data_IF_451543766337
#
_entry.id   IF_451543766337
#
_cell.length_a   1.000
_cell.length_b   1.000
_cell.length_c   1.000
_cell.angle_alpha   90.00
_cell.angle_beta   90.00
_cell.angle_gamma   90.00
#
_symmetry.space_group_name_H-M   'P 1'
#
loop_
_entity.id
_entity.type
_entity.pdbx_description
1 polymer ?
#
# COMPACT_ATOMS: atom_id res chain seq x y z
N UNK A 1 -37.42 23.74 -20.73
CA UNK A 1 -36.98 22.86 -19.82
C UNK A 1 -35.52 22.48 -20.16
N UNK A 2 -34.88 23.01 -18.91
CA UNK A 2 -33.26 23.37 -18.28
C UNK A 2 -33.03 22.48 -18.39
N UNK A 3 -32.28 21.58 -19.52
CA UNK A 3 -31.18 20.62 -19.29
C UNK A 3 -30.62 20.70 -17.96
N UNK A 4 -30.61 20.39 -17.04
CA UNK A 4 -29.83 19.89 -15.44
C UNK A 4 -28.11 19.70 -16.55
N UNK A 5 -27.28 20.88 -15.90
CA UNK A 5 -25.99 20.19 -16.31
C UNK A 5 -25.43 18.99 -15.69
N UNK A 6 -25.93 18.03 -15.92
CA UNK A 6 -24.97 16.76 -15.18
C UNK A 6 -23.79 16.94 -14.64
N UNK A 7 -24.01 17.10 -13.31
CA UNK A 7 -22.28 16.95 -12.70
C UNK A 7 -21.64 15.98 -12.75
N UNK A 8 -20.44 16.72 -12.72
CA UNK A 8 -19.05 15.69 -12.86
C UNK A 8 -18.93 14.39 -11.31
N UNK A 9 -18.19 13.65 -11.82
CA UNK A 9 -18.18 12.80 -11.02
C UNK A 9 -16.90 12.84 -10.10
N UNK A 10 -15.69 13.62 -10.25
CA UNK A 10 -14.75 14.18 -9.51
C UNK A 10 -14.93 15.25 -8.62
N UNK A 11 -15.86 16.15 -8.53
CA UNK A 11 -16.20 17.06 -7.79
C UNK A 11 -17.60 17.67 -8.19
N UNK A 12 -18.30 18.35 -7.46
CA UNK A 12 -19.37 19.12 -7.54
C UNK A 12 -18.48 20.89 -8.46
N UNK A 13 -18.01 20.99 -7.75
CA UNK A 13 -17.00 21.87 -8.53
C UNK A 13 -16.38 22.08 -9.76
N UNK A 14 -16.44 20.90 -10.66
CA UNK A 14 -15.63 21.00 -11.92
C UNK A 14 -16.95 21.49 -12.73
N UNK A 15 -15.76 22.14 -13.62
CA UNK A 15 -16.38 22.88 -14.76
C UNK A 15 -16.37 22.39 -15.97
N UNK A 16 -15.78 21.22 -16.28
CA UNK A 16 -15.35 20.21 -17.68
C UNK A 16 -16.66 19.76 -17.99
N UNK A 17 -16.56 19.75 -19.52
CA UNK A 17 -17.63 18.90 -19.69
C UNK A 17 -18.03 17.68 -20.05
N UNK A 18 -19.25 17.08 -19.48
CA UNK A 18 -19.69 16.16 -19.40
C UNK A 18 -20.33 15.32 -20.72
N UNK A 19 -18.94 14.47 -21.03
CA UNK A 19 -19.38 13.49 -22.63
C UNK A 19 -18.99 12.01 -22.26
N UNK A 20 -18.41 11.86 -21.03
CA UNK A 20 -18.27 10.12 -21.41
C UNK A 20 -18.96 10.07 -19.68
N UNK A 21 -19.77 8.37 -19.83
CA UNK A 21 -20.28 7.70 -18.67
C UNK A 21 -18.94 6.44 -18.25
N UNK A 22 -18.82 6.76 -17.01
CA UNK A 22 -18.08 5.54 -16.73
C UNK A 22 -18.51 4.50 -15.63
N UNK A 23 -19.37 3.17 -16.19
CA UNK A 23 -19.82 2.18 -15.47
C UNK A 23 -19.14 1.52 -14.33
N UNK A 24 -19.13 1.49 -13.09
CA UNK A 24 -18.96 0.47 -12.54
C UNK A 24 -19.36 -1.30 -12.57
N UNK A 25 -18.69 -2.23 -12.54
CA UNK A 25 -18.82 -3.51 -12.77
C UNK A 25 -20.13 -4.32 -11.87
N UNK A 26 -20.30 -3.44 -10.41
CA UNK A 26 -21.07 -3.36 -9.76
C UNK A 26 -22.47 -3.09 -10.42
N UNK A 27 -23.68 -3.17 -10.66
CA UNK A 27 -24.65 -3.07 -11.97
C UNK A 27 -25.40 -1.81 -11.33
N UNK A 28 -24.78 -0.85 -11.25
CA UNK A 28 -25.00 0.36 -10.32
C UNK A 28 -24.39 1.99 -10.90
N UNK A 29 -24.22 2.69 -9.64
CA UNK A 29 -24.19 3.96 -10.24
C UNK A 29 -23.22 4.25 -10.81
N UNK A 30 -23.33 5.11 -11.76
CA UNK A 30 -22.50 5.91 -13.01
C UNK A 30 -21.82 7.38 -12.85
N UNK A 31 -20.10 7.10 -12.68
CA UNK A 31 -19.23 8.18 -13.14
C UNK A 31 -19.61 8.46 -14.08
N UNK A 32 -19.79 10.05 -14.27
CA UNK A 32 -19.59 11.20 -15.46
C UNK A 32 -18.39 11.87 -15.76
N UNK A 33 -18.00 12.06 -16.40
CA UNK A 33 -16.55 12.89 -16.68
C UNK A 33 -16.48 13.34 -17.98
N UNK A 34 -15.00 13.97 -18.18
CA UNK A 34 -14.87 14.74 -19.61
C UNK A 34 -13.85 13.93 -20.41
N UNK A 35 -14.35 13.15 -21.56
CA UNK A 35 -13.42 12.60 -22.83
C UNK A 35 -11.47 12.61 -22.38
N UNK A 36 -11.67 14.45 -22.29
CA UNK A 36 -10.29 14.44 -22.39
C UNK A 36 -9.49 14.07 -20.61
N UNK A 37 -9.95 13.95 -19.51
CA UNK A 37 -9.71 13.48 -18.32
C UNK A 37 -9.55 12.04 -18.54
N UNK A 38 -10.41 11.12 -19.34
CA UNK A 38 -10.67 9.82 -19.53
C UNK A 38 -9.25 9.57 -20.32
N UNK A 39 -8.86 10.06 -21.49
CA UNK A 39 -7.46 9.74 -22.30
C UNK A 39 -6.65 10.08 -21.65
N UNK A 40 -6.62 10.68 -20.34
CA UNK A 40 -5.14 10.54 -19.43
C UNK A 40 -5.07 9.20 -18.77
N UNK A 41 -5.72 8.01 -18.48
CA UNK A 41 -5.77 6.82 -18.27
C UNK A 41 -5.85 5.94 -19.51
N UNK A 42 -6.89 5.95 -20.03
CA UNK A 42 -6.98 4.79 -21.43
C UNK A 42 -5.84 5.41 -22.47
N UNK A 43 -5.60 4.14 -22.44
CA UNK A 43 -4.48 3.85 -23.84
C UNK A 43 -5.60 3.84 -25.39
N UNK A 44 -6.78 3.33 -25.11
CA UNK A 44 -8.20 3.53 -26.11
C UNK A 44 -8.70 4.59 -26.33
N UNK A 45 -9.43 5.51 -27.54
CA UNK A 45 -10.38 6.21 -27.58
C UNK A 45 -11.53 5.54 -27.25
N UNK A 46 -12.29 6.52 -26.28
CA UNK A 46 -13.65 5.74 -25.74
C UNK A 46 -14.14 5.97 -26.93
N UNK A 47 -14.42 4.74 -28.11
CA UNK A 47 -15.63 4.94 -29.39
C UNK A 47 -16.58 5.30 -28.79
N UNK A 48 -17.21 5.35 -27.12
CA UNK A 48 -18.19 5.12 -26.72
C UNK A 48 -18.45 5.87 -25.49
N UNK A 49 -19.45 7.06 -26.00
CA UNK A 49 -20.10 7.53 -24.53
C UNK A 49 -20.34 7.26 -22.89
N UNK A 50 -20.61 5.71 -23.17
CA UNK A 50 -20.44 4.90 -22.41
C UNK A 50 -19.36 3.84 -22.38
N UNK A 51 -18.91 3.42 -21.04
CA UNK A 51 -17.53 2.89 -20.79
C UNK A 51 -17.71 1.99 -19.72
N UNK A 52 -17.73 0.84 -19.86
CA UNK A 52 -17.59 -0.47 -18.16
C UNK A 52 -15.93 -0.31 -17.90
N UNK A 53 -16.11 -0.28 -16.57
CA UNK A 53 -14.97 -0.21 -16.51
C UNK A 53 -15.05 -1.46 -15.08
N UNK A 54 -14.58 -2.36 -15.57
CA UNK A 54 -14.30 -3.83 -15.07
C UNK A 54 -13.64 -4.05 -14.01
N UNK A 55 -14.43 -4.27 -12.70
CA UNK A 55 -13.81 -4.49 -11.32
C UNK A 55 -13.03 -3.71 -10.67
N UNK A 56 -13.40 -2.38 -10.79
CA UNK A 56 -13.69 -1.65 -9.88
C UNK A 56 -14.83 -1.01 -9.68
N UNK A 57 -14.98 -0.40 -8.30
CA UNK A 57 -16.13 -0.07 -7.72
C UNK A 57 -16.49 1.85 -7.86
N UNK A 58 -17.57 2.06 -8.10
CA UNK A 58 -17.91 3.55 -8.08
C UNK A 58 -16.81 4.34 -7.62
N UNK A 59 -16.77 4.14 -6.13
CA UNK A 59 -15.77 4.52 -5.42
C UNK A 59 -14.43 4.81 -5.65
N UNK A 60 -13.93 4.01 -6.32
CA UNK A 60 -12.57 3.55 -6.76
C UNK A 60 -12.26 4.78 -8.06
N UNK A 61 -13.41 4.66 -9.17
CA UNK A 61 -13.50 5.27 -10.52
C UNK A 61 -13.70 6.78 -9.95
N UNK A 62 -14.61 7.36 -8.69
CA UNK A 62 -14.49 8.06 -8.43
C UNK A 62 -13.03 9.12 -7.69
N UNK A 63 -12.38 7.96 -7.28
CA UNK A 63 -10.92 8.25 -6.67
C UNK A 63 -9.96 8.85 -7.88
N UNK A 64 -10.08 8.23 -9.07
CA UNK A 64 -8.77 8.16 -10.13
C UNK A 64 -9.53 9.04 -10.79
N UNK A 65 -11.11 9.63 -10.96
CA UNK A 65 -10.76 11.25 -11.46
C UNK A 65 -10.79 12.13 -10.96
N UNK A 66 -10.71 12.16 -9.72
CA UNK A 66 -9.50 13.30 -9.05
C UNK A 66 -8.23 13.60 -8.99
N UNK A 67 -7.83 12.41 -9.27
CA UNK A 67 -6.36 12.63 -9.94
C UNK A 67 -5.93 12.66 -11.07
N UNK A 68 -6.96 12.81 -12.17
CA UNK A 68 -6.88 13.06 -13.45
C UNK A 68 -7.51 15.01 -14.03
N UNK A 69 -8.45 14.95 -12.66
CA UNK A 69 -8.89 16.56 -12.61
C UNK A 69 -7.86 17.79 -12.39
N UNK A 70 -7.79 18.97 -13.07
CA UNK A 70 -6.95 19.84 -12.49
C UNK A 70 -7.29 20.16 -10.98
N UNK A 71 -7.14 19.74 -9.50
CA UNK A 71 -7.92 19.60 -8.42
C UNK A 71 -6.68 19.11 -7.87
N UNK A 72 -6.77 19.46 -6.00
CA UNK A 72 -5.91 19.02 -5.00
C UNK A 72 -6.41 17.31 -5.26
N UNK A 73 -4.89 16.71 -4.75
CA UNK A 73 -5.27 15.24 -4.91
C UNK A 73 -6.00 14.83 -3.97
N UNK A 74 -6.99 13.75 -3.67
CA UNK A 74 -7.71 13.41 -2.76
C UNK A 74 -6.66 13.32 -1.24
N UNK A 75 -7.41 13.42 -0.42
CA UNK A 75 -6.13 12.93 1.22
C UNK A 75 -6.69 11.41 1.36
N UNK A 76 -5.64 10.74 0.63
CA UNK A 76 -5.65 9.13 1.20
C UNK A 76 -5.70 8.82 2.65
N UNK A 77 -5.35 9.76 3.17
CA UNK A 77 -5.28 9.50 4.92
C UNK A 77 -6.45 9.09 5.38
N UNK A 78 -7.39 9.35 4.99
CA UNK A 78 -8.92 9.22 5.59
C UNK A 78 -9.70 8.04 4.91
N UNK A 79 -8.73 7.60 4.32
CA UNK A 79 -9.56 6.07 3.29
C UNK A 79 -9.02 4.95 4.21
N UNK A 80 -9.60 4.00 4.51
CA UNK A 80 -9.66 2.33 4.99
C UNK A 80 -8.21 1.96 4.12
N UNK A 81 -7.71 1.08 4.73
CA UNK A 81 -6.71 0.57 3.99
C UNK A 81 -7.56 -0.58 3.11
N UNK A 82 -8.50 -1.30 3.00
CA UNK A 82 -8.77 -1.92 1.76
C UNK A 82 -8.87 -0.98 0.78
N UNK A 83 -9.82 0.08 1.06
CA UNK A 83 -10.04 1.14 -0.51
C UNK A 83 -8.83 1.49 -1.16
N UNK A 84 -7.62 1.42 0.15
CA UNK A 84 -6.43 1.99 -0.80
C UNK A 84 -5.83 1.26 -1.18
N UNK A 85 -5.83 -0.10 -0.91
CA UNK A 85 -5.36 -1.44 -1.36
C UNK A 85 -6.47 -1.19 -3.29
N UNK A 86 -7.17 -1.39 -3.11
CA UNK A 86 -8.59 -1.15 -4.03
C UNK A 86 -7.93 -0.26 -5.25
N UNK A 87 -7.68 1.46 -4.67
CA UNK A 87 -7.28 2.11 -5.19
C UNK A 87 -5.82 1.60 -6.13
N UNK A 88 -4.75 1.37 -5.35
CA UNK A 88 -3.35 1.02 -5.68
C UNK A 88 -3.37 -0.13 -6.80
N UNK A 89 -3.73 -1.37 -6.63
CA UNK A 89 -4.22 -2.40 -7.31
C UNK A 89 -4.70 -1.37 -9.21
N UNK A 90 -5.62 -1.00 -8.95
CA UNK A 90 -6.25 -0.43 -10.43
C UNK A 90 -5.40 1.11 -10.99
N UNK A 91 -4.65 1.70 -9.96
CA UNK A 91 -4.23 2.47 -10.91
C UNK A 91 -2.97 2.20 -10.87
N UNK A 92 -2.26 0.83 -10.23
CA UNK A 92 -0.84 0.60 -10.98
C UNK A 92 -0.89 -0.33 -12.38
N UNK A 93 -2.02 -1.72 -11.75
CA UNK A 93 -2.14 -3.08 -12.40
C UNK A 93 -3.11 -2.42 -13.72
N UNK A 94 -4.12 -1.89 -13.89
CA UNK A 94 -4.93 -1.50 -15.19
C UNK A 94 -4.52 -0.39 -15.87
N UNK A 95 -4.63 0.26 -14.92
CA UNK A 95 -4.37 2.04 -15.71
C UNK A 95 -3.66 2.75 -16.17
N UNK A 96 -2.02 2.25 -15.23
CA UNK A 96 -1.06 2.73 -15.51
C UNK A 96 -0.86 3.90 -14.99
N UNK A 97 -1.53 4.74 -13.83
CA UNK A 97 -1.69 5.62 -14.10
C UNK A 97 -0.37 6.42 -12.79
N UNK A 98 1.07 6.88 -13.50
CA UNK A 98 1.37 6.39 -12.41
C UNK A 98 2.01 7.81 -10.83
N UNK A 99 1.50 8.98 -11.15
CA UNK A 99 1.39 9.89 -10.28
C UNK A 99 0.06 9.16 -9.27
N UNK A 100 -0.42 8.80 -9.25
CA UNK A 100 -2.06 8.28 -8.38
C UNK A 100 -1.39 7.37 -7.41
N UNK A 101 -0.75 6.08 -8.56
CA UNK A 101 0.30 5.02 -7.81
C UNK A 101 1.10 5.36 -6.76
N UNK A 102 2.35 6.64 -7.33
CA UNK A 102 3.07 6.73 -6.30
C UNK A 102 2.67 7.92 -5.03
N UNK A 103 1.59 8.39 -5.16
CA UNK A 103 0.61 8.49 -3.96
C UNK A 103 0.27 7.72 -3.02
N UNK A 104 -0.62 6.78 -3.85
CA UNK A 104 -0.72 5.41 -2.82
C UNK A 104 0.55 4.99 -2.34
N UNK A 105 1.29 4.57 -2.79
CA UNK A 105 2.73 3.86 -2.52
C UNK A 105 3.45 4.44 -1.17
N UNK A 106 3.41 5.92 -1.34
CA UNK A 106 3.71 7.02 -0.10
C UNK A 106 2.72 6.67 0.95
N UNK A 107 1.73 6.25 0.89
CA UNK A 107 0.53 6.67 2.22
C UNK A 107 0.39 4.81 2.46
N UNK A 108 0.60 3.88 1.71
CA UNK A 108 0.67 2.58 2.28
C UNK A 108 2.30 2.36 3.38
N UNK A 109 3.05 3.40 2.67
CA UNK A 109 4.69 2.84 3.49
C UNK A 109 4.50 4.00 4.49
N UNK A 110 3.85 4.90 4.72
CA UNK A 110 3.15 5.33 6.11
C UNK A 110 2.64 4.81 7.44
N UNK A 111 1.45 4.01 6.72
CA UNK A 111 0.73 3.28 7.50
C UNK A 111 1.75 1.77 7.84
N UNK A 112 2.33 1.48 6.83
CA UNK A 112 3.20 0.29 7.48
C UNK A 112 4.55 0.67 8.61
N UNK A 113 4.79 1.85 8.58
CA UNK A 113 5.47 2.44 9.27
C UNK A 113 5.04 2.79 10.97
N UNK A 114 3.20 3.02 11.01
CA UNK A 114 2.67 2.54 12.17
C UNK A 114 2.48 1.48 12.39
N UNK A 115 2.67 0.60 11.72
CA UNK A 115 1.97 -1.10 12.20
C UNK A 115 0.51 -1.82 11.80
N UNK A 116 0.13 -0.70 11.17
CA UNK A 116 -1.33 -0.90 10.82
C UNK A 116 -1.36 -2.09 9.94
N UNK A 117 -1.75 -3.56 10.63
CA UNK A 117 -1.93 -4.80 9.69
C UNK A 117 -0.60 -5.44 8.42
N UNK A 118 0.26 -5.10 9.02
CA UNK A 118 1.62 -5.87 8.31
C UNK A 118 1.74 -6.51 7.17
N UNK A 119 0.61 -7.81 7.70
CA UNK A 119 0.80 -8.74 6.69
C UNK A 119 0.03 -8.78 5.79
N UNK A 120 -1.48 -7.98 5.91
CA UNK A 120 -1.96 -7.18 4.43
C UNK A 120 -1.19 -6.60 3.78
N UNK A 121 -0.41 -5.46 4.13
CA UNK A 121 0.40 -4.32 3.86
C UNK A 121 1.50 -5.10 2.64
N UNK A 122 2.14 -6.20 3.19
CA UNK A 122 3.12 -7.11 2.81
C UNK A 122 2.37 -8.05 1.61
N UNK A 123 1.20 -8.64 1.67
CA UNK A 123 0.41 -9.64 0.45
C UNK A 123 0.34 -8.35 -0.62
N UNK A 124 -0.62 -6.99 -0.04
CA UNK A 124 -0.31 -5.82 -1.06
C UNK A 124 0.69 -5.57 -2.01
N UNK A 125 1.90 -5.03 -1.27
CA UNK A 125 3.03 -4.76 -1.92
C UNK A 125 3.91 -6.25 -2.45
N UNK A 126 3.77 -6.83 -2.41
CA UNK A 126 3.79 -8.00 -3.31
C UNK A 126 3.06 -8.57 -4.37
N UNK A 127 1.99 -8.24 -4.33
CA UNK A 127 0.91 -8.40 -5.42
C UNK A 127 0.73 -6.95 -6.32
N UNK A 128 1.45 -6.01 -5.79
CA UNK A 128 1.43 -4.91 -6.88
C UNK A 128 3.14 -4.82 -7.27
N UNK A 129 3.88 -5.65 -7.02
CA UNK A 129 5.22 -5.31 -7.35
C UNK A 129 6.69 -3.98 -6.53
N UNK A 130 5.88 -3.58 -5.98
CA UNK A 130 6.55 -2.98 -5.01
C UNK A 130 6.76 -3.06 -3.72
N UNK A 131 8.38 -2.77 -4.02
CA UNK A 131 9.41 -3.93 -3.02
C UNK A 131 10.07 -2.83 -2.10
N UNK A 132 9.34 -1.14 -2.17
CA UNK A 132 10.27 -0.38 -1.51
C UNK A 132 9.60 -1.04 0.32
N UNK A 133 10.72 -0.48 1.10
CA UNK A 133 10.59 -1.26 2.79
C UNK A 133 9.75 -2.55 2.98
N UNK A 134 10.33 -3.24 1.79
CA UNK A 134 9.63 -4.68 2.08
C UNK A 134 10.19 -5.40 3.01
N UNK A 135 11.31 -5.25 3.54
CA UNK A 135 12.34 -6.11 4.50
C UNK A 135 12.26 -5.71 5.97
N UNK A 136 11.71 -4.27 6.49
CA UNK A 136 10.71 -3.83 7.53
C UNK A 136 9.54 -4.17 7.54
N UNK A 137 8.84 -4.65 6.50
CA UNK A 137 7.35 -4.68 6.66
C UNK A 137 7.64 -6.53 6.85
N UNK A 138 8.08 -6.85 6.70
CA UNK A 138 8.40 -8.74 6.29
C UNK A 138 8.67 -8.83 7.72
N UNK A 139 9.61 -8.02 8.46
CA UNK A 139 10.27 -8.31 10.01
C UNK A 139 9.02 -7.94 10.94
N UNK A 140 7.94 -6.91 10.28
CA UNK A 140 6.96 -6.70 11.21
C UNK A 140 6.02 -7.76 11.14
N UNK A 141 6.02 -8.69 10.54
CA UNK A 141 5.43 -10.33 10.48
C UNK A 141 5.82 -11.17 11.26
N UNK A 142 6.59 -11.05 11.56
CA UNK A 142 7.51 -12.67 12.05
C UNK A 142 6.59 -12.98 13.01
N UNK A 143 5.87 -12.35 14.26
CA UNK A 143 5.62 -12.65 15.06
C UNK A 143 3.74 -13.04 15.28
N UNK A 144 3.16 -13.10 13.66
CA UNK A 144 2.23 -13.19 13.28
C UNK A 144 2.01 -14.84 13.20
N UNK A 145 0.45 -15.15 14.35
CA UNK A 145 0.67 -16.55 14.10
C UNK A 145 0.19 -17.64 12.37
N UNK A 146 0.59 -18.63 12.58
CA UNK A 146 0.56 -19.18 11.17
C UNK A 146 -0.47 -19.25 10.39
N UNK A 147 -1.59 -19.53 11.33
CA UNK A 147 -2.98 -19.09 11.27
C UNK A 147 -3.30 -18.33 9.88
N UNK A 148 -2.86 -17.05 10.96
CA UNK A 148 -3.35 -15.90 9.95
C UNK A 148 -2.06 -15.58 8.72
N UNK A 149 -1.35 -16.30 8.64
CA UNK A 149 -0.35 -16.52 7.79
C UNK A 149 -0.69 -17.05 6.34
N UNK A 150 -1.50 -18.27 6.51
CA UNK A 150 -1.62 -19.01 5.81
C UNK A 150 -2.87 -18.55 4.84
N UNK A 151 -4.28 -17.63 5.88
CA UNK A 151 -5.04 -17.30 5.51
C UNK A 151 -4.65 -16.05 4.33
N UNK A 152 -3.89 -15.01 4.33
CA UNK A 152 -3.72 -14.12 3.62
C UNK A 152 -2.71 -14.23 2.77
N UNK A 153 -1.62 -15.33 2.79
CA UNK A 153 -0.44 -15.30 1.81
C UNK A 153 -1.34 -17.03 0.88
N UNK A 154 -2.41 -16.40 0.34
CA UNK A 154 -2.43 -17.70 -0.50
C UNK A 154 -1.71 -18.41 -1.52
N UNK A 155 -0.98 -17.23 -1.99
CA UNK A 155 -0.05 -17.95 -3.16
C UNK A 155 1.29 -18.86 -2.23
N UNK A 156 1.18 -20.35 -2.68
CA UNK A 156 2.25 -21.02 -2.51
C UNK A 156 3.78 -20.50 -1.86
N UNK A 157 3.77 -20.19 -3.16
CA UNK A 157 5.31 -19.78 -3.61
C UNK A 157 5.39 -18.47 -2.64
N UNK A 158 5.07 -17.59 -2.26
CA UNK A 158 4.91 -16.12 -1.59
C UNK A 158 4.94 -16.92 0.19
N UNK A 159 4.10 -17.72 0.68
CA UNK A 159 3.76 -18.38 1.60
C UNK A 159 5.26 -19.14 2.08
N UNK A 160 5.87 -19.79 1.22
CA UNK A 160 7.09 -21.01 1.37
C UNK A 160 8.60 -19.86 1.61
N UNK A 161 8.21 -18.84 1.13
CA UNK A 161 9.20 -17.33 1.20
C UNK A 161 9.14 -17.00 2.03
N UNK A 162 7.88 -16.25 2.33
CA UNK A 162 7.36 -15.71 3.96
C UNK A 162 7.84 -16.81 5.42
N UNK A 163 7.87 -18.16 5.10
CA UNK A 163 8.35 -19.01 5.94
C UNK A 163 9.67 -19.50 6.21
N UNK A 164 10.46 -19.42 5.01
CA UNK A 164 11.72 -19.52 5.24
C UNK A 164 12.21 -17.62 5.92
N UNK A 165 11.89 -16.92 5.40
CA UNK A 165 12.27 -15.95 5.98
C UNK A 165 11.56 -15.81 7.79
N UNK A 166 10.76 -16.29 8.11
CA UNK A 166 10.36 -16.18 9.20
C UNK A 166 11.50 -17.25 10.08
N UNK A 167 11.58 -18.51 10.01
CA UNK A 167 12.50 -19.24 10.70
C UNK A 167 13.94 -18.77 10.20
N UNK A 168 14.38 -18.44 9.50
CA UNK A 168 15.75 -17.73 9.62
C UNK A 168 15.32 -16.28 10.29
N UNK A 169 14.72 -15.69 10.47
CA UNK A 169 14.78 -14.48 11.28
C UNK A 169 14.37 -14.76 12.97
N UNK A 170 13.76 -15.84 13.28
CA UNK A 170 13.75 -16.30 14.38
C UNK A 170 14.71 -16.96 15.23
N UNK A 171 15.76 -18.09 14.26
CA UNK A 171 16.63 -18.31 14.20
C UNK A 171 17.79 -17.27 14.91
N UNK A 172 18.22 -16.67 13.56
CA UNK A 172 18.95 -14.92 14.14
C UNK A 172 18.49 -14.36 15.65
N UNK A 173 17.53 -14.10 15.60
CA UNK A 173 16.80 -13.32 16.88
C UNK A 173 17.31 -14.33 18.19
N UNK A 174 16.96 -15.36 18.17
CA UNK A 174 17.27 -16.63 19.25
C UNK A 174 19.24 -16.62 19.53
N UNK A 175 20.11 -16.48 18.38
CA UNK A 175 21.14 -16.33 18.54
C UNK A 175 21.85 -15.29 19.12
N UNK A 176 20.68 -14.09 18.63
CA UNK A 176 21.25 -12.65 19.19
C UNK A 176 21.23 -12.10 20.75
N UNK A 177 20.02 -13.08 21.23
CA UNK A 177 19.94 -12.99 22.60
C UNK A 177 20.80 -13.90 23.35
N UNK A 178 20.79 -14.83 23.23
CA UNK A 178 22.19 -15.88 24.04
C UNK A 178 23.44 -14.82 23.55
N UNK A 179 23.64 -14.36 22.52
CA UNK A 179 25.14 -13.15 22.94
C UNK A 179 25.08 -12.19 23.68
N UNK A 180 23.93 -11.72 23.72
CA UNK A 180 23.64 -10.33 24.71
C UNK A 180 23.37 -11.03 25.84
N UNK A 181 23.41 -12.47 26.43
CA UNK A 181 22.95 -12.80 27.66
C UNK A 181 25.12 -13.32 28.16
N UNK A 182 25.42 -13.48 27.17
CA UNK A 182 26.67 -14.07 27.53
C UNK A 182 27.88 -12.90 28.07
N UNK A 183 27.19 -12.12 26.86
CA UNK A 183 27.84 -10.56 27.20
C UNK A 183 27.51 -9.57 28.46
N UNK A 184 26.25 -9.98 28.90
CA UNK A 184 25.90 -9.73 30.41
C UNK A 184 26.35 -9.78 31.62
N UNK A 185 26.64 -11.48 31.47
CA UNK A 185 27.26 -12.32 32.64
C UNK A 185 28.38 -12.24 32.56
N UNK A 186 29.42 -11.85 31.69
CA UNK A 186 30.62 -11.56 31.52
C UNK A 186 31.36 -9.98 31.92
N UNK A 187 30.21 -8.93 31.96
CA UNK A 187 30.54 -7.73 32.31
C UNK A 187 30.08 -7.36 33.36
N UNK A 188 29.24 -8.00 34.29
CA UNK A 188 28.67 -7.78 35.76
C UNK A 188 29.20 -6.29 36.63
N UNK A 189 30.73 -5.98 36.37
CA UNK A 189 30.80 -4.86 36.91
C UNK A 189 30.56 -3.59 36.26
N UNK A 190 30.25 -3.91 34.85
CA UNK A 190 29.95 -2.41 34.19
C UNK A 190 28.43 -1.71 34.49
N UNK A 191 28.19 -0.86 35.46
CA UNK A 191 26.67 -0.50 35.38
C UNK A 191 26.41 -0.36 33.88
N UNK A 192 25.60 -0.79 33.60
CA UNK A 192 24.68 -0.84 32.30
C UNK A 192 24.59 0.53 31.59
N UNK A 193 25.55 0.79 31.15
CA UNK A 193 24.88 1.94 30.03
C UNK A 193 23.90 1.62 29.48
N UNK A 194 23.21 2.39 30.04
CA UNK A 194 21.81 2.70 29.42
C UNK A 194 22.25 2.37 27.79
N UNK A 195 22.07 1.02 27.41
CA UNK A 195 21.44 1.11 25.25
C UNK A 195 20.12 1.34 25.98
N UNK A 196 20.04 2.58 25.53
CA UNK A 196 18.95 3.14 24.98
C UNK A 196 19.67 2.92 23.53
N UNK A 197 19.26 1.47 23.50
CA UNK A 197 18.40 1.80 21.55
C UNK A 197 17.48 2.27 22.23
N UNK A 198 17.43 3.35 21.94
CA UNK A 198 16.29 4.46 21.13
C UNK A 198 15.86 3.27 20.15
N UNK A 199 14.68 2.54 20.21
CA UNK A 199 13.74 1.90 19.39
C UNK A 199 13.39 3.24 18.67
N UNK A 200 14.07 3.52 18.02
CA UNK A 200 14.03 5.03 17.11
C UNK A 200 12.85 4.48 16.15
N UNK A 201 11.46 5.14 15.90
CA UNK A 201 10.31 4.42 15.22
C UNK A 201 10.42 3.92 14.36
N UNK A 202 11.91 3.89 13.30
CA UNK A 202 12.10 3.89 11.69
C UNK A 202 12.79 2.20 11.71
N UNK A 203 12.64 1.33 12.50
CA UNK A 203 13.03 -0.24 12.45
C UNK A 203 14.66 -0.44 12.13
N UNK A 204 15.23 0.24 12.51
CA UNK A 204 16.85 0.05 11.91
C UNK A 204 17.73 -0.46 13.26
N UNK A 205 17.82 -1.80 13.11
CA UNK A 205 18.47 -2.41 13.97
C UNK A 205 20.35 -1.97 13.45
N UNK A 206 20.88 -1.10 14.05
CA UNK A 206 22.49 -1.09 13.82
C UNK A 206 22.61 -1.95 14.02
N UNK A 207 23.52 -3.12 13.76
CA UNK A 207 24.34 -4.46 14.23
C UNK A 207 25.79 -3.37 14.67
N UNK A 208 27.14 -3.33 15.49
CA UNK A 208 27.63 -3.15 15.90
C UNK A 208 28.50 -3.37 15.28
N UNK A 209 28.84 -3.32 13.97
CA UNK A 209 30.25 -3.87 13.49
C UNK A 209 31.06 -3.41 13.99
N UNK A 210 31.90 -4.71 15.52
CA UNK A 210 32.89 -4.83 16.17
C UNK A 210 34.14 -4.93 14.82
N UNK A 211 34.54 -3.71 14.66
CA UNK A 211 35.78 -4.07 14.03
C UNK A 211 36.64 -4.52 15.03
N UNK A 212 37.33 -5.49 15.63
CA UNK A 212 38.24 -6.08 15.91
C UNK A 212 39.42 -5.64 14.78
N UNK A 213 40.68 -5.04 15.48
CA UNK A 213 41.47 -4.87 14.79
C UNK A 213 42.44 -6.05 14.12
#
# INVERSE_FOLDING_TARGET
MGRMAKKCAASESCSLPVDVILQSSDSGPIARTSKCTVMLFLSQDPQFHQMEMSSSSLKIIQLMLCFTHNMPPPDLSLLDIQTLFALGETVNLKYSMHYASECVSKEINKRAATHTKPLEILVYKIKVSDLSMIDEIARRTMDIPMENAVNLLVDLETFRIWVRYRDKWQSMLAQYREALTDYSQSHSNVTPITLLVKVIPTGEIIFPTLFCK
#
